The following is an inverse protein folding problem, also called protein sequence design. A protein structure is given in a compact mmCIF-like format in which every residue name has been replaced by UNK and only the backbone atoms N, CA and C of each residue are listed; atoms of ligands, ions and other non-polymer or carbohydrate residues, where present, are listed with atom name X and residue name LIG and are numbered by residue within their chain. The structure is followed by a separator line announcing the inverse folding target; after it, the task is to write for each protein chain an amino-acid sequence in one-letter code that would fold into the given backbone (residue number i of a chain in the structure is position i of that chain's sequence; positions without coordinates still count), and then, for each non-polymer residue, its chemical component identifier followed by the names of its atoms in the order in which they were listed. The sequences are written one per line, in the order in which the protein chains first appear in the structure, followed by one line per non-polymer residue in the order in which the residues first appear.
data_IF_089471335648
#
_entry.id   IF_089471335648
#
_cell.length_a   1.000
_cell.length_b   1.000
_cell.length_c   1.000
_cell.angle_alpha   90.00
_cell.angle_beta   90.00
_cell.angle_gamma   90.00
#
_symmetry.space_group_name_H-M   'P 1'
#
loop_
_entity.id
_entity.type
_entity.pdbx_description
1 polymer ?
#
# COMPACT_ATOMS: atom_id res chain seq x y z
N UNK A 1 -39.18 25.22 2.66
CA UNK A 1 -38.86 25.31 1.57
C UNK A 1 -37.28 24.69 0.82
N UNK A 2 -36.69 23.58 0.94
CA UNK A 2 -35.48 23.41 1.19
C UNK A 2 -35.33 21.55 0.95
N UNK A 3 -36.00 21.34 0.86
CA UNK A 3 -36.00 19.45 1.02
C UNK A 3 -35.41 18.97 -0.02
N UNK A 4 -35.54 19.71 -1.46
CA UNK A 4 -34.70 19.66 -2.80
C UNK A 4 -32.94 19.40 -2.49
N UNK A 5 -32.74 20.31 -1.42
CA UNK A 5 -31.29 19.91 -0.75
C UNK A 5 -31.25 19.06 0.15
N UNK A 6 -32.28 18.30 0.99
CA UNK A 6 -31.35 17.20 1.37
C UNK A 6 -31.77 15.80 0.67
N UNK A 7 -32.50 16.15 -0.16
CA UNK A 7 -32.59 14.71 -1.85
C UNK A 7 -31.57 14.99 -2.20
N UNK A 8 -31.09 16.35 -2.67
CA UNK A 8 -29.70 16.19 -3.79
C UNK A 8 -28.28 15.79 -2.42
N UNK A 9 -28.11 16.06 -1.47
CA UNK A 9 -27.63 15.31 -0.33
C UNK A 9 -27.81 13.86 -0.25
N UNK A 10 -28.87 13.24 -0.32
CA UNK A 10 -28.88 12.03 0.28
C UNK A 10 -28.54 11.36 -1.12
N UNK A 11 -28.86 11.49 -2.15
CA UNK A 11 -28.59 10.95 -3.93
C UNK A 11 -26.96 11.21 -3.58
N UNK A 12 -26.54 12.32 -3.51
CA UNK A 12 -24.92 12.24 -3.41
C UNK A 12 -24.01 11.35 -2.58
N UNK A 13 -24.55 11.02 -1.36
CA UNK A 13 -24.17 10.31 -0.49
C UNK A 13 -24.54 8.85 -0.88
N UNK A 14 -25.69 8.62 -1.37
CA UNK A 14 -25.75 7.01 -1.80
C UNK A 14 -25.17 6.86 -3.14
N UNK A 15 -24.63 8.01 -3.93
CA UNK A 15 -23.98 7.63 -5.20
C UNK A 15 -22.17 7.52 -4.62
N UNK A 16 -21.88 8.24 -3.82
CA UNK A 16 -20.53 8.00 -2.93
C UNK A 16 -20.52 6.43 -2.71
N UNK A 17 -21.62 6.34 -2.03
CA UNK A 17 -21.62 4.39 -1.71
C UNK A 17 -21.25 3.49 -2.08
N UNK A 18 -22.43 3.68 -3.59
CA UNK A 18 -22.73 2.49 -4.71
C UNK A 18 -22.17 2.96 -5.50
N UNK A 19 -21.59 3.81 -6.03
CA UNK A 19 -20.38 3.86 -7.14
C UNK A 19 -19.25 4.01 -6.71
N UNK A 20 -18.38 2.57 -6.62
CA UNK A 20 -16.85 2.33 -6.39
C UNK A 20 -16.14 3.26 -7.10
N UNK A 21 -16.26 2.96 -8.62
CA UNK A 21 -15.07 3.91 -9.49
C UNK A 21 -15.47 5.51 -9.55
N UNK A 22 -16.22 6.31 -8.83
CA UNK A 22 -16.26 7.66 -9.35
C UNK A 22 -15.13 8.19 -8.91
N UNK A 23 -14.92 9.22 -9.76
CA UNK A 23 -13.53 10.28 -9.26
C UNK A 23 -13.72 11.21 -8.50
N UNK A 24 -15.03 11.31 -8.16
CA UNK A 24 -15.45 12.66 -6.88
C UNK A 24 -15.10 11.83 -5.46
N UNK A 25 -15.59 10.33 -5.25
CA UNK A 25 -15.84 10.08 -4.17
C UNK A 25 -14.56 9.98 -3.48
N UNK A 26 -12.97 10.01 -4.00
CA UNK A 26 -12.34 10.07 -3.34
C UNK A 26 -11.87 11.56 -2.81
N UNK A 27 -12.95 12.94 -3.76
CA UNK A 27 -12.57 14.34 -2.94
C UNK A 27 -13.78 13.97 -2.04
N UNK A 28 -14.68 13.46 -1.95
CA UNK A 28 -15.47 13.74 -0.26
C UNK A 28 -15.21 12.74 0.74
N UNK A 29 -14.77 12.11 0.35
CA UNK A 29 -14.43 11.11 1.50
C UNK A 29 -12.72 11.69 2.06
N UNK A 30 -12.56 12.51 1.30
CA UNK A 30 -11.23 13.25 2.32
C UNK A 30 -9.99 12.59 2.31
N UNK A 31 -9.80 11.50 1.09
CA UNK A 31 -9.10 10.29 1.24
C UNK A 31 -8.33 10.97 -0.11
N UNK A 32 -6.77 11.56 0.21
CA UNK A 32 -6.43 11.23 -1.68
C UNK A 32 -5.97 9.95 -1.15
N UNK A 33 -6.71 8.62 -2.01
CA UNK A 33 -6.10 7.87 -2.28
C UNK A 33 -4.87 8.37 -3.30
N UNK A 34 -3.90 8.18 -2.89
CA UNK A 34 -2.29 7.80 -3.31
C UNK A 34 -2.08 6.88 -3.88
N UNK A 35 -2.11 6.37 -5.51
CA UNK A 35 -2.26 5.37 -5.79
C UNK A 35 -0.73 4.69 -5.81
N UNK A 36 0.43 5.07 -5.84
CA UNK A 36 1.78 4.74 -5.96
C UNK A 36 2.56 5.33 -5.11
N UNK A 37 3.63 5.02 -4.61
CA UNK A 37 4.71 5.41 -3.74
C UNK A 37 5.23 6.63 -3.96
N UNK A 38 5.19 7.11 -5.86
CA UNK A 38 6.25 8.22 -5.99
C UNK A 38 5.02 9.36 -5.84
N UNK A 39 3.90 8.87 -6.11
CA UNK A 39 2.93 10.21 -5.47
C UNK A 39 2.91 10.42 -4.59
N UNK A 40 3.00 9.71 -3.13
CA UNK A 40 3.25 9.64 -1.69
C UNK A 40 4.39 10.55 -1.69
N UNK A 41 5.70 10.29 -2.38
CA UNK A 41 6.53 11.21 -1.93
C UNK A 41 6.34 12.33 -2.46
N UNK A 42 6.32 12.44 -3.47
CA UNK A 42 5.57 13.85 -4.10
C UNK A 42 5.04 14.80 -3.52
N UNK A 43 3.55 14.13 -2.67
CA UNK A 43 3.00 15.16 -1.88
C UNK A 43 3.70 15.42 -0.79
N UNK A 44 4.22 14.19 0.07
CA UNK A 44 5.05 14.42 1.41
C UNK A 44 6.18 14.78 1.18
N UNK A 45 7.24 15.38 0.45
CA UNK A 45 8.14 15.44 0.21
C UNK A 45 9.30 14.91 1.03
N UNK A 46 9.07 13.59 1.40
CA UNK A 46 9.71 12.74 2.02
C UNK A 46 10.42 11.78 1.03
N UNK A 47 11.57 10.94 1.31
CA UNK A 47 12.21 10.61 0.97
C UNK A 47 11.20 9.02 0.38
N UNK A 48 11.49 8.64 -0.88
CA UNK A 48 10.66 7.03 -1.14
C UNK A 48 11.19 5.89 0.09
N UNK A 49 12.25 5.92 -0.36
CA UNK A 49 12.57 4.80 0.37
C UNK A 49 12.40 4.40 2.26
N UNK A 50 12.22 6.03 3.12
CA UNK A 50 11.99 6.19 4.58
C UNK A 50 10.25 5.85 4.25
N UNK A 51 9.33 6.50 3.33
CA UNK A 51 8.06 5.86 3.03
C UNK A 51 7.93 4.05 3.13
N UNK A 52 9.06 3.88 2.55
CA UNK A 52 9.47 2.47 1.60
C UNK A 52 9.40 1.96 3.06
N UNK A 53 10.42 1.89 4.03
CA UNK A 53 10.45 1.52 5.36
C UNK A 53 9.44 1.21 6.22
N UNK A 54 8.75 2.56 6.56
CA UNK A 54 7.52 2.93 7.01
C UNK A 54 6.43 1.64 6.91
N UNK A 55 5.97 1.51 5.70
CA UNK A 55 4.97 0.92 4.87
C UNK A 55 5.19 -0.85 5.68
N UNK A 56 6.95 -1.12 5.42
CA UNK A 56 6.96 -2.43 5.44
C UNK A 56 6.92 -2.42 7.21
N UNK A 57 7.56 -1.67 7.61
CA UNK A 57 7.45 -1.86 9.02
C UNK A 57 6.22 -1.86 9.79
N UNK A 58 4.79 -1.40 9.26
CA UNK A 58 3.78 -1.03 9.47
C UNK A 58 2.65 -2.03 8.68
N UNK A 59 3.40 -2.77 7.92
CA UNK A 59 2.25 -3.23 7.37
C UNK A 59 1.16 -4.97 7.82
N UNK A 60 1.99 -5.10 8.83
CA UNK A 60 0.72 -6.01 10.11
C UNK A 60 -0.25 -4.79 10.41
N UNK A 61 -0.06 -4.02 10.63
CA UNK A 61 -1.37 -3.07 10.99
C UNK A 61 -2.13 -2.54 10.11
N UNK A 62 -1.68 -2.19 9.00
CA UNK A 62 -2.34 -1.43 7.68
C UNK A 62 -3.20 -2.28 7.22
N UNK A 63 -4.08 -2.40 6.88
CA UNK A 63 -5.35 -2.79 5.54
C UNK A 63 -4.63 -2.75 4.21
N UNK A 64 -3.86 -1.85 3.96
CA UNK A 64 -3.04 -1.80 2.64
C UNK A 64 -2.86 -3.14 1.78
N UNK A 65 -2.62 -2.96 0.84
CA UNK A 65 -2.54 -4.17 -0.14
C UNK A 65 -1.89 -3.47 -1.19
N UNK A 66 -0.65 -3.85 -1.02
CA UNK A 66 -0.02 -3.96 -2.28
C UNK A 66 -0.08 -4.38 -3.65
N UNK A 67 0.14 -3.73 -4.48
CA UNK A 67 0.20 -4.09 -6.13
C UNK A 67 2.12 -3.93 -6.55
N UNK A 68 1.93 -4.21 -8.31
CA UNK A 68 2.80 -4.62 -8.70
C UNK A 68 3.51 -3.34 -9.08
N UNK A 69 4.67 -3.08 -9.49
CA UNK A 69 5.68 -4.44 -10.00
C UNK A 69 6.85 -5.12 -8.78
N UNK A 70 6.72 -4.50 -7.75
CA UNK A 70 7.89 -4.83 -6.04
C UNK A 70 7.07 -5.17 -4.99
N UNK A 71 6.03 -5.84 -5.68
CA UNK A 71 4.64 -6.48 -4.34
C UNK A 71 5.52 -7.71 -3.63
N UNK A 72 6.65 -8.17 -4.19
CA UNK A 72 7.20 -9.31 -3.22
C UNK A 72 8.23 -9.35 -1.77
N UNK A 73 8.25 -7.66 -1.52
CA UNK A 73 8.70 -7.90 -0.14
C UNK A 73 7.22 -7.72 1.02
N UNK A 74 6.25 -7.70 0.26
CA UNK A 74 4.68 -7.13 1.18
C UNK A 74 4.50 -9.11 1.31
N UNK A 75 3.58 -9.28 2.59
CA UNK A 75 3.08 -10.22 2.91
C UNK A 75 1.17 -10.28 1.98
N UNK A 76 1.05 -9.07 2.18
CA UNK A 76 -0.33 -8.65 1.99
C UNK A 76 -0.52 -7.87 0.29
N UNK A 77 -0.67 -9.19 -0.83
CA UNK A 77 -0.59 -8.94 -2.75
C UNK A 77 -2.21 -8.69 -2.76
N UNK A 78 -2.70 -7.97 -3.65
CA UNK A 78 -3.94 -7.27 -4.37
C UNK A 78 -3.12 -7.53 -5.89
N UNK A 79 -4.37 -8.69 -6.14
CA UNK A 79 -4.23 -9.27 -7.43
C UNK A 79 -4.65 -8.13 -8.90
N UNK A 80 -5.13 -7.30 -8.33
CA UNK A 80 -5.64 -5.88 -9.36
C UNK A 80 -5.75 -4.88 -9.25
N UNK A 81 -5.88 -4.77 -8.12
CA UNK A 81 -5.99 -3.06 -7.54
C UNK A 81 -5.27 -2.61 -5.90
N UNK A 82 -4.57 -2.16 -6.02
CA UNK A 82 -3.70 -1.75 -4.94
C UNK A 82 -2.66 -1.15 -5.08
N UNK A 83 -1.98 -0.62 -3.69
CA UNK A 83 -1.11 0.36 -3.75
C UNK A 83 0.46 0.40 -4.56
N UNK A 84 0.83 1.13 -5.31
CA UNK A 84 1.75 0.76 -6.60
C UNK A 84 3.46 0.95 -6.09
N UNK A 85 4.11 -0.06 -6.24
CA UNK A 85 5.48 0.72 -4.94
C UNK A 85 6.05 0.21 -6.71
N UNK A 86 5.81 2.14 -6.91
CA UNK A 86 6.76 2.25 -8.33
C UNK A 86 8.67 2.19 -8.35
N UNK A 87 9.04 2.29 -7.33
CA UNK A 87 10.35 2.51 -6.72
C UNK A 87 11.07 1.15 -6.06
N UNK A 88 12.27 0.63 -6.79
CA UNK A 88 13.13 -0.43 -6.34
C UNK A 88 13.39 -0.45 -4.88
N UNK A 89 13.16 -1.16 -4.16
CA UNK A 89 13.79 -1.19 -2.89
C UNK A 89 15.32 -1.20 -3.00
N UNK A 90 16.36 -0.54 -1.98
CA UNK A 90 16.94 -0.85 -1.62
C UNK A 90 17.96 -1.64 -0.79
N UNK A 91 18.98 -2.37 -1.04
CA UNK A 91 19.28 -3.45 0.30
C UNK A 91 19.33 -2.98 1.62
N UNK A 92 19.48 -1.73 1.39
CA UNK A 92 19.69 -0.92 2.60
C UNK A 92 18.25 -0.57 3.73
N UNK A 93 18.04 0.04 2.94
CA UNK A 93 15.79 0.27 3.24
C UNK A 93 15.39 -1.17 3.59
N UNK A 94 16.02 -2.35 3.12
CA UNK A 94 15.19 -3.75 3.38
C UNK A 94 15.63 -4.11 4.37
N UNK A 95 17.12 -4.13 4.83
CA UNK A 95 17.64 -4.18 5.98
C UNK A 95 16.83 -3.36 7.50
N UNK A 96 17.26 -2.08 7.25
CA UNK A 96 16.44 -0.81 8.17
C UNK A 96 15.08 -1.34 8.30
N UNK A 97 14.02 -2.02 7.12
CA UNK A 97 12.56 -2.45 7.62
C UNK A 97 12.96 -4.21 8.08
N UNK A 98 14.08 -4.56 8.70
CA UNK A 98 14.30 -5.97 9.18
C UNK A 98 13.97 -7.08 8.21
N UNK A 99 14.25 -6.61 7.11
CA UNK A 99 14.03 -7.80 5.83
C UNK A 99 15.94 -8.04 5.56
N UNK A 100 16.20 -9.46 6.26
CA UNK A 100 17.40 -9.89 5.26
C UNK A 100 17.11 -10.49 4.01
N UNK A 101 18.25 -10.23 3.16
CA UNK A 101 18.16 -11.20 1.89
C UNK A 101 19.51 -12.13 2.42
N UNK A 102 19.00 -13.41 1.96
CA UNK A 102 19.31 -14.60 2.11
C UNK A 102 19.59 -15.13 0.25
N UNK A 103 20.87 -15.23 0.11
CA UNK A 103 21.43 -16.14 -0.91
C UNK A 103 21.34 -17.48 -0.77
N UNK A 104 20.51 -18.40 -1.19
CA UNK A 104 20.49 -19.78 -0.62
C UNK A 104 20.80 -20.59 -1.83
N UNK A 105 21.85 -21.50 -1.69
CA UNK A 105 22.08 -22.52 -2.83
C UNK A 105 21.05 -23.85 -3.05
N UNK A 106 20.11 -24.10 -3.77
CA UNK A 106 19.40 -25.07 -3.89
C UNK A 106 19.82 -26.04 -4.69
N UNK A 107 19.38 -27.00 -4.46
CA UNK A 107 19.63 -28.30 -5.70
C UNK A 107 19.24 -27.93 -7.77
N UNK A 108 18.10 -27.06 -7.94
CA UNK A 108 17.76 -26.49 -8.94
C UNK A 108 18.92 -24.97 -9.12
N UNK A 109 19.32 -24.70 -8.34
CA UNK A 109 20.32 -23.37 -8.57
C UNK A 109 20.43 -22.59 -7.28
N UNK A 110 21.24 -21.14 -7.80
CA UNK A 110 21.03 -20.30 -6.75
C UNK A 110 19.58 -19.25 -6.52
N UNK A 111 19.35 -19.59 -5.54
CA UNK A 111 17.96 -18.86 -5.20
C UNK A 111 18.25 -17.42 -4.25
N UNK A 112 17.37 -16.13 -4.36
CA UNK A 112 17.66 -15.53 -2.96
C UNK A 112 16.28 -15.84 -2.37
N UNK A 113 16.21 -15.61 -1.13
CA UNK A 113 14.77 -15.51 0.07
C UNK A 113 14.93 -14.02 0.56
N UNK A 114 14.17 -14.05 0.91
CA UNK A 114 13.49 -12.42 1.68
C UNK A 114 12.99 -13.36 3.11
N UNK A 115 14.33 -12.60 3.98
CA UNK A 115 13.49 -13.46 5.40
C UNK A 115 13.19 -12.12 6.70
N UNK A 116 12.10 -12.35 6.49
CA UNK A 116 11.51 -11.26 7.58
C UNK A 116 11.81 -11.70 8.83
N UNK A 117 12.42 -10.81 9.90
CA UNK A 117 13.20 -10.75 11.29
C UNK A 117 11.84 -10.41 12.14
N UNK A 118 10.96 -9.92 11.73
CA UNK A 118 9.81 -9.51 12.56
C UNK A 118 9.16 -10.83 13.09
N UNK A 119 9.10 -10.97 14.38
CA UNK A 119 8.00 -11.83 14.54
C UNK A 119 6.63 -11.55 14.29
N UNK A 120 5.87 -12.74 13.81
CA UNK A 120 4.59 -12.83 13.48
C UNK A 120 3.82 -12.72 14.48
N UNK A 121 3.61 -11.73 15.48
CA UNK A 121 2.36 -12.12 16.28
C UNK A 121 1.25 -13.19 15.64
N UNK A 122 1.36 -14.30 16.06
CA UNK A 122 0.80 -15.38 15.48
C UNK A 122 -0.95 -14.88 16.37
N UNK A 123 -1.52 -14.22 15.43
CA UNK A 123 -3.21 -13.84 15.78
C UNK A 123 -3.56 -15.04 15.52
N UNK A 124 -4.45 -15.88 16.71
CA UNK A 124 -5.21 -16.47 17.15
C UNK A 124 -6.60 -16.26 16.30
#
# INVERSE_FOLDING_TARGET
MYSWIIGGLVLLIAKIVHVSEWTWREFFLGEVACRSLSEVASLTGLDAQEILIHLLSTEGQTILRTGRPYQRCFSKESVSDGFSIDEMPTVQTLNDAGILLGKVLTLEGPAVILLRLVRGTWGI
#
